data_IF_337290670145
#
_entry.id   IF_337290670145
#
_cell.length_a   1.000
_cell.length_b   1.000
_cell.length_c   1.000
_cell.angle_alpha   90.00
_cell.angle_beta   90.00
_cell.angle_gamma   90.00
#
_symmetry.space_group_name_H-M   'P 1'
#
loop_
_entity.id
_entity.type
_entity.pdbx_description
1 polymer ?
#
# COMPACT_ATOMS: atom_id res chain seq x y z
N UNK A 1 -0.66 6.94 10.79
CA UNK A 1 0.45 6.83 9.99
C UNK A 1 0.64 7.86 8.87
N UNK A 2 1.45 7.52 7.78
CA UNK A 2 1.66 8.94 7.05
C UNK A 2 1.95 7.72 5.36
N UNK A 3 2.19 8.30 4.17
CA UNK A 3 2.75 7.98 3.29
C UNK A 3 3.99 8.97 2.90
N UNK A 4 5.37 9.43 3.86
CA UNK A 4 6.19 10.23 3.76
C UNK A 4 6.28 10.75 2.23
N UNK A 5 6.64 9.89 1.02
CA UNK A 5 7.15 10.22 0.18
C UNK A 5 5.78 11.87 -0.72
N UNK A 6 4.56 11.52 0.03
CA UNK A 6 3.94 13.16 -0.32
C UNK A 6 4.50 13.99 -0.26
N UNK A 7 5.00 14.31 1.20
CA UNK A 7 5.72 15.43 1.90
C UNK A 7 6.77 15.59 0.96
N UNK A 8 7.88 14.70 0.77
CA UNK A 8 8.98 14.56 0.27
C UNK A 8 8.63 14.89 -1.33
N UNK A 9 8.01 15.02 -1.94
CA UNK A 9 7.41 14.82 -3.49
C UNK A 9 7.03 16.67 -3.10
N UNK A 10 6.19 17.15 -2.47
CA UNK A 10 5.73 18.63 -2.08
C UNK A 10 7.20 19.54 -1.84
N UNK A 11 8.74 19.09 -1.24
CA UNK A 11 9.72 19.60 -0.89
C UNK A 11 10.75 19.78 -2.13
N UNK A 12 9.99 18.82 -3.36
CA UNK A 12 10.77 19.14 -4.60
C UNK A 12 9.78 19.34 -5.51
N UNK A 13 8.73 20.56 -5.33
CA UNK A 13 8.01 21.14 -6.06
C UNK A 13 7.15 20.43 -7.12
N UNK A 14 6.85 18.64 -6.26
CA UNK A 14 5.85 17.99 -7.51
C UNK A 14 7.09 17.16 -8.56
N UNK A 15 7.96 17.53 -8.74
CA UNK A 15 8.86 17.30 -9.49
C UNK A 15 9.21 15.64 -9.09
N UNK A 16 9.18 14.45 -9.17
CA UNK A 16 9.36 13.21 -8.86
C UNK A 16 10.38 12.90 -9.10
N UNK A 17 11.59 12.92 -10.07
CA UNK A 17 12.82 13.19 -10.69
C UNK A 17 13.50 13.56 -9.85
N UNK A 18 13.39 14.89 -9.00
CA UNK A 18 14.23 15.63 -8.09
C UNK A 18 14.33 14.76 -6.92
N UNK A 19 13.55 13.57 -6.35
CA UNK A 19 13.46 12.89 -5.41
C UNK A 19 14.89 12.78 -4.94
N UNK A 20 15.56 12.50 -3.94
CA UNK A 20 16.87 11.55 -3.59
C UNK A 20 16.27 11.17 -2.31
N UNK A 21 17.21 10.20 -2.06
CA UNK A 21 17.48 9.22 -0.34
C UNK A 21 17.78 10.77 0.73
N UNK A 22 18.15 11.68 0.11
CA UNK A 22 18.71 13.16 1.70
C UNK A 22 17.34 13.33 1.67
N UNK A 23 16.59 13.76 0.74
CA UNK A 23 15.13 14.30 0.97
C UNK A 23 13.96 13.99 1.74
N UNK A 24 14.34 12.16 1.12
CA UNK A 24 13.17 11.21 1.84
C UNK A 24 13.62 11.29 3.14
N UNK A 25 14.64 10.79 3.20
CA UNK A 25 15.56 10.59 4.97
C UNK A 25 15.02 11.66 5.78
N UNK A 26 15.66 12.82 5.71
CA UNK A 26 15.20 14.03 6.11
C UNK A 26 13.09 14.46 6.61
N UNK A 27 13.13 13.91 5.24
CA UNK A 27 11.04 13.66 5.85
C UNK A 27 10.83 12.46 6.75
N UNK A 28 11.60 11.56 6.94
CA UNK A 28 11.32 10.57 8.01
C UNK A 28 11.59 11.19 9.41
N UNK A 29 12.83 11.55 9.56
CA UNK A 29 13.08 12.15 10.59
C UNK A 29 11.98 12.87 10.93
N UNK A 30 11.67 14.08 10.62
CA UNK A 30 10.71 15.03 10.59
C UNK A 30 9.32 14.47 11.29
N UNK A 31 9.07 13.36 10.21
CA UNK A 31 7.79 12.93 11.06
C UNK A 31 7.62 12.28 11.95
N UNK A 32 9.01 11.30 12.49
CA UNK A 32 8.95 10.57 13.42
C UNK A 32 9.46 11.61 14.83
N UNK A 33 9.79 12.80 14.44
CA UNK A 33 9.96 13.81 15.95
C UNK A 33 8.51 14.42 16.47
N UNK A 34 7.79 14.66 15.20
CA UNK A 34 6.46 14.83 15.24
C UNK A 34 5.35 13.67 15.71
N UNK A 35 5.72 12.36 16.09
CA UNK A 35 5.02 11.52 16.45
C UNK A 35 4.51 10.29 15.83
N UNK A 36 4.85 10.66 14.24
CA UNK A 36 3.90 9.43 13.53
C UNK A 36 4.02 8.07 14.04
N UNK A 37 3.23 7.32 13.95
CA UNK A 37 3.46 5.88 14.38
C UNK A 37 3.64 4.41 13.18
N UNK A 38 3.30 5.23 12.14
CA UNK A 38 3.42 4.02 11.26
C UNK A 38 3.45 4.78 10.09
N UNK A 39 4.55 4.04 8.85
CA UNK A 39 4.68 4.64 7.34
C UNK A 39 4.60 3.57 6.25
N UNK A 40 3.74 3.92 5.49
CA UNK A 40 3.66 3.85 4.61
C UNK A 40 4.77 3.99 3.19
N UNK A 41 5.74 2.98 3.10
CA UNK A 41 6.83 3.35 2.02
C UNK A 41 6.66 1.63 1.33
N UNK A 42 6.50 2.72 -0.16
CA UNK A 42 6.48 1.72 -1.24
C UNK A 42 7.49 0.67 -1.90
N UNK A 43 8.25 0.25 -0.42
CA UNK A 43 9.87 -0.18 -1.09
C UNK A 43 10.00 -1.54 -2.25
N UNK A 44 8.61 -1.83 -2.55
CA UNK A 44 8.19 -3.08 -3.24
C UNK A 44 7.91 -2.69 -4.21
N UNK A 45 8.01 -1.49 -5.31
CA UNK A 45 8.39 -1.04 -6.50
C UNK A 45 9.60 -0.75 -7.19
N UNK A 46 10.06 -2.25 -7.36
CA UNK A 46 11.42 -2.24 -8.28
C UNK A 46 11.35 -1.74 -9.91
N UNK A 47 12.36 -1.34 -10.16
CA UNK A 47 12.21 -1.07 -11.33
C UNK A 47 12.24 -2.18 -12.41
N UNK A 48 12.73 -3.80 -12.04
CA UNK A 48 12.03 -4.28 -12.83
C UNK A 48 10.51 -4.75 -12.99
N UNK A 49 9.99 -4.37 -12.23
CA UNK A 49 8.32 -4.80 -12.06
C UNK A 49 7.47 -3.61 -12.85
N UNK A 50 7.98 -2.51 -12.81
CA UNK A 50 7.29 -1.58 -13.70
C UNK A 50 6.86 -1.83 -14.89
N UNK A 51 7.75 -2.72 -16.13
CA UNK A 51 7.32 -3.27 -17.13
C UNK A 51 6.04 -3.93 -17.39
N UNK A 52 5.95 -4.90 -16.07
CA UNK A 52 5.16 -5.99 -15.40
C UNK A 52 3.37 -5.31 -15.80
N UNK A 53 3.35 -3.98 -15.52
CA UNK A 53 2.23 -3.00 -15.28
C UNK A 53 1.95 -2.68 -16.75
N UNK A 54 2.45 -2.86 -17.78
CA UNK A 54 2.56 -2.46 -19.10
C UNK A 54 1.04 -3.14 -19.75
N UNK A 55 0.79 -4.21 -19.52
CA UNK A 55 -0.64 -4.62 -20.05
C UNK A 55 -1.45 -5.03 -19.33
N UNK A 56 -1.81 -4.14 -18.36
CA UNK A 56 -2.56 -3.80 -17.08
C UNK A 56 -3.95 -2.97 -17.76
N UNK A 57 -4.89 -3.22 -17.64
CA UNK A 57 -6.27 -2.67 -17.69
C UNK A 57 -6.23 -0.84 -17.41
N UNK A 58 -5.77 -0.97 -15.91
CA UNK A 58 -5.73 0.39 -15.02
C UNK A 58 -4.65 1.22 -14.76
N UNK A 59 -2.96 0.03 -15.25
CA UNK A 59 -1.91 0.43 -15.22
C UNK A 59 -1.40 0.51 -13.22
N UNK A 60 -0.81 1.98 -12.92
CA UNK A 60 -0.49 1.90 -11.45
C UNK A 60 -1.35 2.69 -10.91
N UNK A 61 -2.25 2.76 -9.69
CA UNK A 61 -3.53 2.55 -9.31
C UNK A 61 -2.69 3.62 -8.00
N UNK A 62 -1.74 2.91 -7.26
CA UNK A 62 -1.43 3.89 -6.20
C UNK A 62 -0.57 4.81 -6.84
N UNK A 63 -0.90 6.20 -5.94
CA UNK A 63 0.04 7.29 -6.08
C UNK A 63 1.28 7.29 -5.51
N UNK A 64 1.41 6.75 -4.24
CA UNK A 64 3.03 6.82 -3.82
C UNK A 64 3.91 5.52 -4.62
N UNK A 65 3.25 4.40 -5.19
CA UNK A 65 4.01 3.53 -6.35
C UNK A 65 3.64 4.24 -7.70
N UNK A 66 3.00 5.01 -8.20
CA UNK A 66 3.20 6.17 -9.47
C UNK A 66 4.31 7.16 -9.45
N UNK A 67 4.74 7.68 -8.11
CA UNK A 67 5.66 8.40 -7.79
C UNK A 67 7.18 7.49 -7.99
N UNK A 68 6.80 6.42 -7.38
CA UNK A 68 8.27 5.61 -7.46
C UNK A 68 8.53 5.42 -8.84
N UNK A 69 8.05 4.72 -9.57
CA UNK A 69 7.31 4.04 -10.49
C UNK A 69 8.02 5.42 -11.64
N UNK A 70 7.76 6.18 -11.59
CA UNK A 70 8.59 7.46 -12.59
C UNK A 70 9.91 8.04 -12.05
N UNK A 71 10.55 8.27 -11.02
CA UNK A 71 11.60 7.95 -10.48
C UNK A 71 12.22 6.84 -11.02
N UNK A 72 12.14 5.67 -11.03
CA UNK A 72 12.63 4.70 -11.52
C UNK A 72 12.86 4.71 -12.86
N UNK A 73 11.90 5.08 -13.44
CA UNK A 73 11.97 4.96 -15.12
C UNK A 73 12.88 6.24 -15.22
N UNK A 74 12.91 7.45 -14.71
CA UNK A 74 13.83 8.44 -15.02
C UNK A 74 15.08 8.35 -15.19
N UNK A 75 15.69 8.05 -14.16
CA UNK A 75 16.82 7.40 -13.92
C UNK A 75 16.94 6.16 -14.34
N UNK A 76 16.63 5.02 -14.46
CA UNK A 76 16.80 4.15 -14.93
C UNK A 76 17.56 3.33 -13.73
N UNK A 77 17.00 3.47 -12.70
CA UNK A 77 18.18 3.20 -11.52
C UNK A 77 16.87 2.12 -10.39
N UNK A 78 17.52 1.51 -9.86
CA UNK A 78 16.40 0.63 -8.67
C UNK A 78 15.74 1.58 -7.75
N UNK A 79 14.87 1.47 -6.86
CA UNK A 79 14.20 2.39 -6.24
C UNK A 79 14.93 2.44 -4.83
N UNK A 80 15.18 3.68 -4.80
CA UNK A 80 15.89 4.73 -3.25
C UNK A 80 15.34 3.67 -2.23
N UNK A 81 14.24 3.40 -1.95
CA UNK A 81 13.23 3.56 -0.45
C UNK A 81 13.58 1.60 -0.72
N UNK A 82 14.08 1.10 -1.63
CA UNK A 82 14.27 -0.48 -1.63
C UNK A 82 16.14 -0.35 -1.42
N UNK A 83 16.87 0.44 -1.80
CA UNK A 83 18.42 0.19 -1.79
C UNK A 83 18.89 0.92 -0.69
N UNK A 84 18.28 1.53 0.12
CA UNK A 84 18.26 2.39 1.07
C UNK A 84 17.34 1.73 2.76
N UNK A 85 16.65 0.78 2.41
CA UNK A 85 15.96 -0.14 3.49
C UNK A 85 16.61 -0.39 4.65
N UNK A 86 17.69 -0.25 4.59
CA UNK A 86 18.67 -0.91 5.96
C UNK A 86 18.66 0.33 6.79
N UNK A 87 18.85 1.24 6.58
CA UNK A 87 18.82 2.90 6.34
C UNK A 87 17.60 3.66 7.39
N UNK A 88 16.29 3.02 6.78
CA UNK A 88 15.28 3.34 6.68
C UNK A 88 14.39 2.61 7.83
N UNK A 89 14.99 1.59 8.20
CA UNK A 89 14.78 0.67 9.38
C UNK A 89 15.79 1.32 10.61
N UNK A 90 17.06 1.90 10.31
CA UNK A 90 17.78 2.37 11.47
C UNK A 90 16.96 3.81 11.96
N UNK A 91 16.46 4.44 11.05
CA UNK A 91 15.67 5.74 11.61
C UNK A 91 14.61 5.02 12.08
N UNK A 92 13.39 4.43 11.62
CA UNK A 92 12.13 3.65 11.79
C UNK A 92 12.57 3.18 13.41
N UNK A 93 13.81 2.28 13.71
CA UNK A 93 14.15 1.47 15.14
C UNK A 93 14.17 2.77 16.03
N UNK A 94 14.34 4.07 15.52
CA UNK A 94 14.92 5.02 16.74
C UNK A 94 13.90 5.63 17.73
N UNK A 95 12.96 5.25 16.74
CA UNK A 95 11.31 6.46 17.34
C UNK A 95 10.62 5.00 17.49
N UNK A 96 10.54 4.18 17.57
CA UNK A 96 9.61 2.74 16.78
C UNK A 96 8.08 3.44 16.21
N UNK A 97 8.65 3.66 15.01
CA UNK A 97 8.05 3.87 14.12
C UNK A 97 7.59 2.42 12.97
N UNK A 98 6.64 1.67 12.80
CA UNK A 98 6.05 0.82 12.50
C UNK A 98 6.24 1.17 11.11
N UNK A 99 6.78 -0.12 10.15
CA UNK A 99 6.27 -0.53 8.86
C UNK A 99 5.09 -0.93 8.19
N UNK A 100 4.48 0.10 7.11
CA UNK A 100 3.28 -0.24 6.70
C UNK A 100 3.81 -0.77 5.45
N UNK A 101 4.46 -2.23 4.66
CA UNK A 101 5.00 -2.36 3.57
C UNK A 101 3.98 -1.74 2.33
N UNK A 102 3.82 -0.71 1.70
CA UNK A 102 2.94 -0.26 0.28
C UNK A 102 2.82 -0.57 -0.55
N UNK A 103 2.23 -1.24 -1.18
CA UNK A 103 1.04 -1.62 -2.16
C UNK A 103 1.20 -1.26 -3.38
N UNK A 104 2.61 -0.73 -4.00
CA UNK A 104 2.82 0.20 -5.19
C UNK A 104 2.33 -0.15 -6.45
N UNK A 105 1.88 -1.26 -6.23
CA UNK A 105 1.73 -2.51 -7.79
C UNK A 105 0.21 -3.24 -7.52
N UNK A 106 -0.16 -2.39 -6.37
CA UNK A 106 -1.75 -2.99 -6.22
C UNK A 106 -2.74 -2.90 -7.59
N UNK A 107 -3.81 -4.45 -8.11
CA UNK A 107 -4.94 -3.88 -8.97
C UNK A 107 -5.78 -3.15 -8.73
N UNK A 108 -5.94 -1.89 -9.92
CA UNK A 108 -6.95 -0.92 -9.75
C UNK A 108 -8.16 -1.40 -10.21
N UNK A 109 -8.18 -2.36 -10.92
CA UNK A 109 -9.30 -3.00 -11.79
C UNK A 109 -9.41 -4.98 -11.38
N UNK A 110 -10.57 -4.90 -11.57
CA UNK A 110 -11.15 -6.32 -11.38
C UNK A 110 -9.79 -7.41 -12.64
N UNK A 111 -9.99 -6.45 -13.59
CA UNK A 111 -9.20 -7.31 -14.99
C UNK A 111 -7.53 -7.45 -14.05
N UNK A 112 -6.87 -7.06 -13.26
CA UNK A 112 -5.67 -6.49 -13.49
C UNK A 112 -5.33 -7.56 -11.75
N UNK A 113 -6.48 -8.12 -11.03
CA UNK A 113 -6.61 -8.69 -9.92
C UNK A 113 -5.85 -9.91 -9.80
N UNK A 114 -4.98 -10.18 -9.26
CA UNK A 114 -3.60 -11.86 -8.59
C UNK A 114 -2.61 -11.68 -10.05
N UNK A 115 -2.18 -10.17 -10.57
CA UNK A 115 -1.32 -10.26 -11.87
C UNK A 115 0.22 -10.81 -11.68
N UNK A 116 1.19 -10.53 -12.39
CA UNK A 116 2.49 -11.08 -12.13
C UNK A 116 3.05 -9.84 -11.09
N UNK A 117 2.54 -8.54 -11.64
CA UNK A 117 3.31 -7.19 -11.52
C UNK A 117 2.73 -6.83 -9.69
N UNK A 118 1.40 -7.33 -9.42
CA UNK A 118 0.93 -7.43 -7.87
C UNK A 118 2.12 -8.68 -7.06
N UNK A 119 1.92 -9.92 -7.76
CA UNK A 119 2.50 -10.76 -6.70
C UNK A 119 4.33 -10.79 -6.61
N UNK A 120 4.49 -10.08 -7.32
CA UNK A 120 6.05 -9.81 -7.59
C UNK A 120 6.79 -8.69 -6.45
N UNK A 121 5.62 -7.67 -6.40
CA UNK A 121 5.83 -6.77 -5.01
C UNK A 121 5.71 -7.59 -3.63
N UNK A 122 4.43 -8.37 -3.92
CA UNK A 122 4.06 -9.04 -2.22
C UNK A 122 5.29 -9.80 -2.02
N UNK A 123 6.12 -10.63 -3.07
CA UNK A 123 6.97 -11.41 -2.92
C UNK A 123 8.41 -10.83 -2.12
N UNK A 124 8.49 -9.41 -2.85
CA UNK A 124 9.24 -8.18 -2.32
C UNK A 124 9.37 -8.13 -0.64
N UNK A 125 8.09 -7.75 -0.83
CA UNK A 125 7.40 -7.05 0.76
C UNK A 125 7.88 -8.23 1.97
N UNK A 126 7.91 -9.52 1.62
CA UNK A 126 8.40 -10.64 2.22
C UNK A 126 9.66 -10.70 2.97
N UNK A 127 10.24 -10.40 1.72
CA UNK A 127 11.67 -9.91 1.69
C UNK A 127 12.10 -9.18 2.92
N UNK A 128 11.69 -7.55 2.30
CA UNK A 128 11.59 -6.36 3.28
C UNK A 128 11.23 -6.89 4.61
N UNK A 129 10.16 -7.42 5.01
CA UNK A 129 9.65 -8.00 6.24
C UNK A 129 10.55 -8.00 7.04
N UNK A 130 11.74 -9.84 6.85
CA UNK A 130 12.77 -10.21 7.01
C UNK A 130 13.36 -9.31 7.03
N UNK A 131 14.39 -8.31 6.80
CA UNK A 131 15.27 -7.63 6.80
C UNK A 131 14.44 -6.35 7.93
N UNK A 132 13.29 -5.90 7.96
CA UNK A 132 13.22 -5.09 8.97
C UNK A 132 12.98 -5.64 10.39
N UNK A 133 12.66 -6.83 10.29
CA UNK A 133 12.73 -7.75 11.87
C UNK A 133 13.89 -8.02 12.44
N UNK A 134 14.84 -8.05 11.33
CA UNK A 134 16.41 -8.41 11.88
C UNK A 134 16.74 -7.51 12.42
N UNK A 135 16.60 -5.91 12.27
CA UNK A 135 16.66 -4.81 12.84
C UNK A 135 15.59 -4.49 14.00
N UNK A 136 14.64 -5.11 14.32
CA UNK A 136 13.71 -4.61 15.72
C UNK A 136 12.78 -3.94 15.07
N UNK A 137 12.17 -4.31 14.05
CA UNK A 137 11.60 -2.72 13.44
C UNK A 137 10.10 -3.56 13.35
N UNK A 138 8.83 -3.38 14.22
CA UNK A 138 7.33 -3.85 13.59
C UNK A 138 7.28 -3.51 12.40
N UNK A 139 6.25 -4.57 11.18
CA UNK A 139 5.78 -4.41 10.37
C UNK A 139 4.31 -5.15 10.09
N UNK A 140 3.55 -4.58 8.87
CA UNK A 140 2.63 -4.94 8.36
C UNK A 140 2.39 -4.54 7.29
N UNK A 141 1.70 -5.44 6.10
CA UNK A 141 1.95 -5.48 5.08
C UNK A 141 0.17 -4.84 4.27
N UNK A 142 0.84 -3.90 3.53
CA UNK A 142 -0.43 -3.28 2.80
C UNK A 142 -0.75 -4.11 1.57
N UNK A 143 -2.03 -4.64 1.06
CA UNK A 143 -2.75 -5.59 0.30
C UNK A 143 -3.97 -5.04 -0.41
N UNK A 144 -4.35 -5.43 -1.98
CA UNK A 144 -4.77 -4.88 -3.05
C UNK A 144 -5.95 -4.00 -3.03
N UNK A 145 -6.30 -3.62 -3.71
CA UNK A 145 -7.39 -2.03 -4.42
C UNK A 145 -9.01 -3.47 -4.75
N UNK A 146 -8.14 -3.63 -5.80
CA UNK A 146 -9.96 -4.58 -6.57
C UNK A 146 -9.80 -5.73 -7.15
N UNK A 147 -10.32 -6.55 -6.22
CA UNK A 147 -10.58 -7.90 -6.81
C UNK A 147 -11.60 -9.16 -6.53
N UNK A 148 -12.14 -9.85 -7.78
CA UNK A 148 -12.98 -10.28 -7.43
C UNK A 148 -13.41 -11.38 -6.51
N UNK A 149 -14.40 -11.87 -5.74
CA UNK A 149 -14.29 -12.74 -4.61
C UNK A 149 -14.09 -14.11 -4.34
N UNK A 150 -13.97 -14.38 -5.98
CA UNK A 150 -12.86 -16.06 -6.13
C UNK A 150 -11.65 -16.10 -6.27
N UNK A 151 -11.11 -14.66 -6.20
CA UNK A 151 -9.82 -14.15 -5.97
C UNK A 151 -9.09 -13.97 -4.82
N UNK A 152 -10.18 -13.72 -3.87
CA UNK A 152 -9.78 -12.94 -2.58
C UNK A 152 -9.07 -13.88 -1.57
N UNK A 153 -9.01 -15.09 -1.79
CA UNK A 153 -8.32 -16.50 -0.74
C UNK A 153 -7.14 -16.16 -1.22
N UNK A 154 -7.06 -16.29 -2.24
CA UNK A 154 -5.47 -16.97 -2.92
C UNK A 154 -4.77 -15.46 -2.33
N UNK A 155 -5.09 -14.32 -2.59
CA UNK A 155 -4.08 -13.21 -1.60
C UNK A 155 -4.05 -13.37 -0.26
N UNK A 156 -4.89 -13.80 0.67
CA UNK A 156 -4.85 -14.02 1.54
C UNK A 156 -3.39 -14.80 1.63
N UNK A 157 -4.05 -16.28 1.13
CA UNK A 157 -2.59 -17.76 1.22
C UNK A 157 -1.63 -17.26 0.32
N UNK A 158 -1.36 -16.27 0.03
CA UNK A 158 -0.20 -15.94 -0.34
C UNK A 158 0.54 -15.12 0.37
N UNK A 159 0.15 -13.96 1.03
CA UNK A 159 0.67 -13.28 1.99
C UNK A 159 1.06 -13.82 3.60
N UNK A 160 0.30 -14.76 3.69
CA UNK A 160 0.43 -15.53 5.16
C UNK A 160 1.93 -16.24 4.91
N UNK A 161 2.28 -17.11 3.42
CA UNK A 161 3.10 -17.76 3.16
C UNK A 161 4.52 -16.55 2.90
N UNK A 162 4.85 -15.73 2.06
CA UNK A 162 5.41 -14.84 1.65
C UNK A 162 5.94 -13.94 2.41
N UNK A 163 4.66 -13.82 3.49
CA UNK A 163 5.45 -12.35 4.30
C UNK A 163 5.21 -12.76 5.64
N UNK A 164 5.84 -14.20 5.87
CA UNK A 164 5.61 -14.76 7.62
C UNK A 164 4.91 -14.70 8.09
N UNK A 165 3.17 -14.44 8.08
CA UNK A 165 2.25 -14.24 8.77
C UNK A 165 2.22 -12.60 8.99
N UNK A 166 2.90 -11.85 8.85
CA UNK A 166 2.89 -10.42 9.26
C UNK A 166 1.25 -9.96 8.86
N UNK A 167 1.07 -8.45 9.74
CA UNK A 167 -0.22 -8.27 9.78
C UNK A 167 -0.81 -7.76 8.73
N UNK A 168 -1.83 -8.09 7.66
CA UNK A 168 -2.20 -7.83 6.98
C UNK A 168 -3.18 -6.38 6.52
N UNK A 169 -2.57 -5.05 5.77
CA UNK A 169 -3.67 -4.43 5.67
C UNK A 169 -4.39 -3.50 4.42
N UNK A 170 -5.58 -4.49 4.25
CA UNK A 170 -6.28 -4.13 3.02
C UNK A 170 -7.15 -2.91 2.50
N UNK A 171 -6.85 -2.25 1.37
CA UNK A 171 -8.04 -1.45 0.94
C UNK A 171 -8.77 -2.02 0.26
N UNK A 172 -10.14 -2.42 0.83
CA UNK A 172 -11.19 -2.95 0.57
C UNK A 172 -10.79 -5.03 0.95
N UNK A 173 -10.92 -5.47 0.10
CA UNK A 173 -11.28 -5.09 -1.39
C UNK A 173 -12.22 -5.29 -2.65
N UNK A 174 -12.44 -3.60 -3.23
CA UNK A 174 -13.77 -3.78 -4.13
C UNK A 174 -13.66 -4.99 -5.11
N UNK A 175 -15.33 -5.70 -4.57
CA UNK A 175 -15.25 -6.79 -5.54
C UNK A 175 -16.04 -6.76 -6.84
N UNK A 176 -16.42 -5.67 -7.22
CA UNK A 176 -16.72 -5.33 -8.33
C UNK A 176 -16.70 -4.07 -8.79
N UNK A 177 -16.40 -3.37 -10.35
CA UNK A 177 -16.06 -2.00 -11.17
C UNK A 177 -17.21 -0.87 -11.34
N UNK A 178 -18.47 -2.03 -11.76
CA UNK A 178 -19.87 -1.49 -12.05
C UNK A 178 -19.83 -0.54 -11.16
N UNK A 179 -19.57 -0.12 -9.69
CA UNK A 179 -21.05 0.86 -8.99
C UNK A 179 -20.04 1.85 -7.96
N UNK A 180 -19.78 2.89 -9.32
CA UNK A 180 -19.20 4.45 -8.09
C UNK A 180 -20.19 5.22 -7.68
N UNK A 181 -19.65 5.42 -6.31
CA UNK A 181 -20.76 6.07 -5.54
C UNK A 181 -20.95 5.07 -4.55
N UNK A 182 -20.87 3.66 -4.56
CA UNK A 182 -21.45 2.80 -4.07
C UNK A 182 -20.64 1.89 -3.54
N UNK A 183 -18.96 2.70 -3.77
CA UNK A 183 -17.68 1.25 -3.52
C UNK A 183 -17.43 1.18 -1.88
N UNK A 184 -18.04 1.91 -0.95
CA UNK A 184 -17.85 1.40 0.03
C UNK A 184 -18.75 0.06 0.49
N UNK A 185 -19.82 -0.62 -0.19
CA UNK A 185 -20.55 -1.31 -0.05
C UNK A 185 -19.98 -2.22 -1.14
N UNK A 186 -19.09 -2.31 -2.58
CA UNK A 186 -18.51 -3.46 -3.48
C UNK A 186 -17.38 -3.51 -2.53
N UNK A 187 -16.49 -2.63 -2.28
CA UNK A 187 -15.82 -2.69 -1.20
C UNK A 187 -15.96 -3.58 0.35
N UNK A 188 -17.25 -3.53 0.90
CA UNK A 188 -17.46 -4.04 2.26
C UNK A 188 -17.21 -5.21 2.30
N UNK A 189 -17.84 -6.13 1.10
CA UNK A 189 -18.08 -7.12 0.95
C UNK A 189 -16.94 -8.14 0.20
N UNK A 190 -15.60 -7.47 0.68
CA UNK A 190 -14.05 -8.22 -0.08
C UNK A 190 -13.64 -7.98 1.27
N UNK A 191 -13.19 -6.63 2.11
CA UNK A 191 -13.54 -6.72 3.12
C UNK A 191 -13.41 -7.47 4.57
N UNK A 192 -14.85 -7.70 4.29
CA UNK A 192 -15.69 -8.88 4.79
C UNK A 192 -14.62 -10.32 4.94
N UNK A 193 -14.96 -10.50 3.85
CA UNK A 193 -14.16 -11.65 3.40
C UNK A 193 -12.41 -12.19 3.47
N UNK A 194 -12.24 -11.12 3.32
CA UNK A 194 -10.62 -11.01 3.35
C UNK A 194 -10.11 -11.00 4.90
N UNK A 195 -11.34 -9.95 5.73
CA UNK A 195 -10.99 -10.06 7.28
C UNK A 195 -10.82 -11.20 7.66
N UNK A 196 -11.96 -12.26 7.04
CA UNK A 196 -12.62 -13.35 8.19
C UNK A 196 -11.55 -14.48 7.16
N UNK A 197 -11.29 -14.38 6.69
CA UNK A 197 -9.39 -14.87 6.09
C UNK A 197 -8.34 -14.84 6.86
N UNK A 198 -7.79 -13.58 7.71
CA UNK A 198 -7.16 -13.04 8.33
C UNK A 198 -6.79 -11.91 8.37
N UNK A 199 -7.07 -11.12 7.38
CA UNK A 199 -6.82 -9.87 7.54
C UNK A 199 -6.73 -8.88 8.69
N UNK A 200 -5.40 -8.24 9.53
CA UNK A 200 -5.41 -7.53 10.37
C UNK A 200 -6.11 -6.25 10.20
N UNK A 201 -6.02 -5.63 9.39
CA UNK A 201 -6.47 -4.32 9.18
C UNK A 201 -7.60 -3.68 8.36
N UNK A 202 -7.92 -3.07 7.67
CA UNK A 202 -9.20 -2.75 6.65
C UNK A 202 -9.18 -1.33 6.81
N UNK A 203 -8.61 -0.91 5.86
CA UNK A 203 -8.62 0.94 5.17
C UNK A 203 -10.38 0.76 4.36
N UNK A 204 -10.63 1.56 5.03
CA UNK A 204 -11.89 2.03 4.62
C UNK A 204 -12.03 2.63 3.33
N UNK A 205 -13.09 2.63 2.45
CA UNK A 205 -13.42 3.15 1.16
C UNK A 205 -14.73 3.86 1.49
N UNK A 206 -14.98 4.97 1.04
CA UNK A 206 -16.30 6.29 1.18
C UNK A 206 -17.12 5.88 0.04
N UNK A 207 -17.98 6.23 -0.08
CA UNK A 207 -18.70 6.55 -1.23
C UNK A 207 -18.32 7.39 -2.19
N UNK A 208 -17.58 8.31 -1.82
CA UNK A 208 -16.54 9.07 -2.88
C UNK A 208 -15.58 8.51 -3.97
N UNK A 209 -14.92 7.40 -3.34
CA UNK A 209 -14.11 6.40 -3.70
C UNK A 209 -13.98 6.74 -5.37
N UNK A 210 -13.76 7.54 -6.16
CA UNK A 210 -13.19 7.31 -7.46
C UNK A 210 -14.29 8.42 -8.06
N UNK A 211 -14.70 9.31 -7.22
CA UNK A 211 -15.40 10.30 -7.97
C UNK A 211 -14.94 11.88 -7.03
N UNK A 212 -14.34 11.83 -6.18
CA UNK A 212 -13.58 13.00 -5.70
C UNK A 212 -13.59 12.83 -3.86
N UNK A 213 -12.91 13.92 -3.41
CA UNK A 213 -13.02 14.06 -1.55
C UNK A 213 -14.17 13.92 -1.09
N UNK A 214 -14.12 12.83 -0.38
CA UNK A 214 -15.36 12.55 0.52
C UNK A 214 -15.26 13.79 1.54
N UNK A 215 -16.65 14.08 1.87
CA UNK A 215 -17.28 15.20 3.27
C UNK A 215 -17.21 14.34 4.21
N UNK A 216 -17.62 14.98 5.40
CA UNK A 216 -17.89 14.29 6.74
C UNK A 216 -18.70 13.41 6.55
N UNK A 217 -19.85 13.46 5.77
CA UNK A 217 -21.11 12.36 5.98
C UNK A 217 -20.74 10.94 4.90
N UNK A 218 -20.03 11.17 4.26
CA UNK A 218 -18.94 10.17 3.53
C UNK A 218 -18.03 9.28 4.18
N UNK A 219 -17.73 10.11 4.89
CA UNK A 219 -16.51 9.81 5.94
C UNK A 219 -17.48 8.83 6.70
N UNK A 220 -18.45 9.24 7.56
CA UNK A 220 -18.82 8.72 8.42
C UNK A 220 -19.38 7.34 8.06
N UNK A 221 -20.35 7.49 6.70
CA UNK A 221 -20.67 6.29 5.88
C UNK A 221 -19.30 5.13 5.45
N UNK A 222 -18.52 5.72 5.31
CA UNK A 222 -17.22 4.55 4.76
C UNK A 222 -16.65 4.10 6.65
N UNK A 223 -16.70 4.48 7.51
CA UNK A 223 -16.53 4.42 9.08
C UNK A 223 -17.18 3.05 9.72
N UNK A 224 -18.64 3.54 9.60
CA UNK A 224 -19.71 2.59 10.22
C UNK A 224 -19.70 1.37 8.87
N UNK A 225 -19.54 1.02 8.01
CA UNK A 225 -19.35 0.53 6.76
C UNK A 225 -18.53 -0.60 7.21
N UNK A 226 -17.34 -0.37 7.16
CA UNK A 226 -16.02 -0.85 7.57
C UNK A 226 -15.80 -2.00 9.00
N UNK A 227 -16.84 -0.72 10.17
CA UNK A 227 -17.03 -1.21 11.32
C UNK A 227 -17.81 -2.27 10.83
N UNK A 228 -18.80 -2.74 10.77
CA UNK A 228 -19.54 -3.63 9.97
C UNK A 228 -19.06 -4.88 9.85
N UNK A 229 -18.08 -4.47 8.44
CA UNK A 229 -17.38 -5.63 8.22
C UNK A 229 -15.94 -6.16 9.07
N UNK A 230 -15.80 -5.24 9.84
CA UNK A 230 -14.79 -5.92 10.43
C UNK A 230 -14.97 -7.04 11.33
N UNK A 231 -16.54 -6.38 11.86
CA UNK A 231 -17.08 -7.58 13.19
C UNK A 231 -17.66 -8.61 12.55
N UNK A 232 -17.97 -8.94 11.33
CA UNK A 232 -18.93 -9.94 10.79
C UNK A 232 -17.77 -11.08 9.89
N UNK A 233 -16.28 -10.42 10.12
CA UNK A 233 -14.78 -11.28 9.77
C UNK A 233 -14.86 -12.05 11.27
#
# INVERSE_FOLDING_TARGET
GTVPIYQALEKVNGIAEDLTWEVFRDTLIEQAEQGVDYFTIHAGVRLAYVPLTAKRVTGIVSRGGSIMAKWCLAHHQESFLYTHFDEICDIMRAYDVSFSLGDGLRPGSIADANDEAQFAELETLGELTERAWAKGCQVMIEGPGHVPMHKIKVNMDKQLRECGEAPFYTLGPLTTDIAPGYDHITSGIGAAMIGWFGCAMLCYVTPKEHLGLPNRDDVKVGVVTYKIAAHAA
#
